data_IF_327738757680
#
_entry.id   IF_327738757680
#
_cell.length_a   1.000
_cell.length_b   1.000
_cell.length_c   1.000
_cell.angle_alpha   90.00
_cell.angle_beta   90.00
_cell.angle_gamma   90.00
#
_symmetry.space_group_name_H-M   'P 1'
#
loop_
_entity.id
_entity.type
_entity.pdbx_description
1 polymer ?
#
# COMPACT_ATOMS: atom_id res chain seq x y z
N UNK A 1 0.74 -6.98 -12.93
CA UNK A 1 0.03 -6.60 -11.93
C UNK A 1 -0.15 -5.06 -12.57
N UNK A 2 -2.00 -5.61 -12.33
CA UNK A 2 -2.58 -4.33 -13.11
C UNK A 2 -2.63 -3.04 -11.80
N UNK A 3 -3.21 -1.95 -12.62
CA UNK A 3 -3.69 -0.43 -11.47
C UNK A 3 -4.92 -1.35 -10.78
N UNK A 4 -5.73 -1.88 -11.11
CA UNK A 4 -6.97 -2.89 -10.35
C UNK A 4 -6.31 -3.19 -8.96
N UNK A 5 -5.29 -4.15 -9.75
CA UNK A 5 -4.89 -5.62 -8.48
C UNK A 5 -4.16 -4.26 -7.53
N UNK A 6 -3.38 -3.15 -7.73
CA UNK A 6 -2.13 -2.51 -7.03
C UNK A 6 -3.45 -2.24 -6.06
N UNK A 7 -4.61 -1.50 -6.50
CA UNK A 7 -5.51 -0.49 -5.46
C UNK A 7 -5.88 -1.84 -4.56
N UNK A 8 -6.32 -2.77 -4.96
CA UNK A 8 -6.98 -3.58 -4.07
C UNK A 8 -5.66 -3.86 -3.14
N UNK A 9 -4.55 -4.22 -3.45
CA UNK A 9 -3.81 -4.52 -2.40
C UNK A 9 -3.73 -3.35 -1.26
N UNK A 10 -3.78 -1.88 -2.04
CA UNK A 10 -3.27 -0.83 -1.08
C UNK A 10 -4.73 -0.64 0.01
N UNK A 11 -5.56 -1.15 -0.53
CA UNK A 11 -7.00 -0.91 0.20
C UNK A 11 -6.72 -2.09 1.67
N UNK A 12 -6.50 -3.05 1.08
CA UNK A 12 -6.53 -4.24 2.05
C UNK A 12 -4.94 -3.75 3.11
N UNK A 13 -4.29 -3.92 2.78
CA UNK A 13 -3.32 -3.11 3.83
C UNK A 13 -3.75 -1.58 4.60
N UNK A 14 -4.64 -1.06 4.40
CA UNK A 14 -5.02 0.31 5.12
C UNK A 14 -4.66 1.25 4.61
N UNK A 15 -4.63 1.48 3.24
CA UNK A 15 -4.41 3.05 2.72
C UNK A 15 -5.54 3.15 2.48
N UNK A 16 -5.78 4.64 2.50
CA UNK A 16 -6.87 5.08 1.63
C UNK A 16 -7.05 5.73 0.76
N UNK A 17 -7.78 5.76 -0.43
CA UNK A 17 -7.81 6.53 -1.53
C UNK A 17 -8.30 7.96 -1.48
N UNK A 18 -7.29 9.08 -0.88
CA UNK A 18 -7.42 9.99 -1.14
C UNK A 18 -7.98 11.06 -2.48
N UNK A 19 -7.38 11.14 -3.72
CA UNK A 19 -8.37 11.86 -4.57
C UNK A 19 -7.63 10.79 -6.05
N UNK A 20 -8.42 11.49 -6.72
CA UNK A 20 -8.25 11.44 -8.25
C UNK A 20 -8.13 12.33 -9.09
N UNK A 21 -6.81 12.47 -9.82
CA UNK A 21 -6.45 13.69 -11.29
C UNK A 21 -6.43 12.93 -12.12
N UNK A 22 -7.55 13.24 -13.15
CA UNK A 22 -7.06 12.74 -14.49
C UNK A 22 -6.62 11.29 -14.41
N UNK A 23 -5.91 10.54 -15.36
CA UNK A 23 -5.81 8.87 -15.10
C UNK A 23 -4.59 8.76 -14.31
N UNK A 24 -4.52 9.10 -13.18
CA UNK A 24 -4.12 8.89 -11.66
C UNK A 24 -4.62 8.74 -10.83
N UNK A 25 -4.58 7.68 -9.44
CA UNK A 25 -5.13 7.80 -8.37
C UNK A 25 -4.21 7.78 -6.86
N UNK A 26 -4.47 8.76 -6.11
CA UNK A 26 -3.26 8.74 -4.97
C UNK A 26 -3.93 7.66 -3.59
N UNK A 27 -2.92 7.32 -2.97
CA UNK A 27 -3.16 6.27 -1.92
C UNK A 27 -2.46 7.04 -1.11
N UNK A 28 -2.58 6.88 0.68
CA UNK A 28 -2.06 7.35 1.74
C UNK A 28 -2.59 6.62 2.46
N UNK A 29 -1.38 6.34 4.04
CA UNK A 29 -1.76 5.74 4.89
C UNK A 29 -0.03 6.75 5.56
N UNK A 30 -0.50 7.28 6.89
CA UNK A 30 0.02 7.72 7.62
C UNK A 30 0.89 8.95 7.00
N UNK A 31 2.02 8.63 7.07
CA UNK A 31 2.54 9.27 5.97
C UNK A 31 3.48 8.93 4.80
N UNK A 32 2.71 8.01 4.10
CA UNK A 32 3.15 7.42 2.97
C UNK A 32 2.15 7.30 1.64
N UNK A 33 2.83 8.19 1.28
CA UNK A 33 2.59 8.34 -0.46
C UNK A 33 2.31 7.38 -1.60
N UNK A 34 1.23 6.49 -2.35
CA UNK A 34 1.58 5.88 -3.41
C UNK A 34 0.78 6.06 -4.64
N UNK A 35 1.12 6.56 -5.71
CA UNK A 35 0.51 6.92 -6.98
C UNK A 35 0.69 6.02 -7.73
N UNK A 36 -0.71 5.71 -8.75
CA UNK A 36 -1.19 4.52 -9.05
C UNK A 36 -1.33 5.06 -10.91
N UNK A 37 -0.81 4.93 -11.82
CA UNK A 37 -1.79 5.01 -12.87
C UNK A 37 -2.28 4.52 -13.47
N UNK A 38 -4.05 4.59 -13.73
CA UNK A 38 -4.87 4.09 -13.65
C UNK A 38 -5.49 4.47 -15.49
N UNK A 39 -4.82 3.98 -16.34
CA UNK A 39 -5.70 3.92 -17.53
C UNK A 39 -6.08 2.09 -17.72
N UNK A 40 -7.31 2.10 -18.35
CA UNK A 40 -7.76 1.07 -18.68
C UNK A 40 -7.07 0.07 -18.89
N UNK A 41 -6.70 -1.08 -18.60
CA UNK A 41 -6.18 -2.91 -18.36
C UNK A 41 -4.94 -2.66 -18.90
N UNK A 42 -3.75 -1.37 -18.57
CA UNK A 42 -2.03 -1.91 -18.91
C UNK A 42 -1.67 -2.37 -17.36
N UNK A 43 -0.96 -3.32 -17.95
CA UNK A 43 0.14 -3.81 -16.59
C UNK A 43 1.24 -2.65 -16.28
N UNK A 44 0.81 -2.30 -14.96
CA UNK A 44 2.12 -1.54 -14.06
C UNK A 44 3.12 -1.54 -14.53
N UNK A 45 3.98 -0.29 -14.68
CA UNK A 45 5.67 -0.60 -14.83
C UNK A 45 6.35 -1.46 -14.07
N UNK A 46 7.07 -1.98 -13.61
CA UNK A 46 7.81 -2.81 -12.29
C UNK A 46 7.89 -1.87 -11.22
N UNK A 47 8.60 -0.92 -11.86
CA UNK A 47 9.24 0.13 -10.23
C UNK A 47 7.66 0.73 -10.07
N UNK A 48 6.40 0.99 -10.60
CA UNK A 48 5.36 1.08 -9.79
C UNK A 48 5.44 0.16 -9.28
N UNK A 49 4.95 -1.18 -9.41
CA UNK A 49 5.02 -2.73 -8.61
C UNK A 49 5.36 -2.90 -7.42
N UNK A 50 6.88 -2.53 -7.33
CA UNK A 50 8.04 -2.17 -6.29
C UNK A 50 7.47 -1.26 -5.27
N UNK A 51 7.31 -0.24 -6.18
CA UNK A 51 6.98 0.74 -5.00
C UNK A 51 5.70 0.58 -4.25
N UNK A 52 4.10 0.11 -4.82
CA UNK A 52 3.36 -0.84 -3.69
C UNK A 52 3.91 -1.71 -2.78
N UNK A 53 4.64 -2.81 -2.82
CA UNK A 53 4.90 -3.65 -2.24
C UNK A 53 6.37 -3.01 -1.26
N UNK A 54 6.99 -2.21 -1.32
CA UNK A 54 7.71 -1.68 -0.57
C UNK A 54 6.83 -0.73 0.64
N UNK A 55 5.53 -0.15 0.02
CA UNK A 55 4.87 0.57 0.75
C UNK A 55 4.32 -0.37 1.50
N UNK A 56 3.40 -1.44 1.43
CA UNK A 56 3.13 -1.92 2.37
C UNK A 56 3.87 -3.29 3.14
N UNK A 57 5.05 -3.41 2.51
CA UNK A 57 6.11 -4.14 3.56
C UNK A 57 6.16 -3.04 4.76
N UNK A 58 6.45 -1.76 4.77
CA UNK A 58 7.15 -0.84 5.52
C UNK A 58 6.23 -0.40 7.12
N UNK A 59 4.53 -1.28 6.50
CA UNK A 59 3.42 -1.53 7.34
C UNK A 59 3.20 -2.50 8.46
N UNK A 60 3.84 -4.18 7.57
CA UNK A 60 3.54 -5.15 7.89
C UNK A 60 4.47 -5.74 9.15
N UNK A 61 5.97 -5.04 9.17
CA UNK A 61 6.84 -5.04 9.81
C UNK A 61 6.33 -4.59 11.40
N UNK A 62 5.86 -3.25 11.27
CA UNK A 62 5.52 -2.69 12.81
C UNK A 62 4.61 -3.53 13.50
N UNK A 63 3.77 -4.17 12.76
CA UNK A 63 2.64 -5.46 13.33
C UNK A 63 3.11 -5.90 14.30
N UNK A 64 4.08 -6.89 13.93
CA UNK A 64 4.80 -8.07 14.12
C UNK A 64 5.86 -7.59 16.02
N UNK A 65 6.24 -6.38 16.00
CA UNK A 65 6.86 -5.72 16.68
C UNK A 65 6.00 -5.36 18.17
N UNK A 66 4.82 -4.92 17.98
CA UNK A 66 4.03 -4.69 18.40
C UNK A 66 3.33 -5.75 19.43
N UNK A 67 2.79 -6.74 18.75
CA UNK A 67 2.55 -8.05 19.02
C UNK A 67 3.55 -8.56 20.47
N UNK A 68 4.80 -8.93 19.82
CA UNK A 68 6.06 -10.00 20.27
C UNK A 68 6.29 -9.13 21.68
N UNK A 69 6.00 -7.53 21.70
CA UNK A 69 6.23 -6.60 23.36
C UNK A 69 5.30 -7.05 24.09
N UNK A 70 4.08 -7.05 23.60
CA UNK A 70 3.20 -7.38 24.76
C UNK A 70 2.79 -8.73 25.58
N UNK A 71 3.41 -9.59 24.90
CA UNK A 71 3.40 -11.16 25.13
C UNK A 71 4.42 -11.31 26.42
N UNK A 72 5.66 -10.68 26.34
CA UNK A 72 6.35 -10.64 27.19
C UNK A 72 6.58 -10.04 28.65
N UNK A 73 5.45 -9.05 28.48
CA UNK A 73 4.85 -8.21 29.75
C UNK A 73 3.95 -8.58 30.11
N UNK A 74 3.16 -9.80 29.50
CA UNK A 74 2.07 -10.49 30.43
C UNK A 74 2.21 -12.02 30.96
N UNK A 75 4.16 -12.29 30.11
CA UNK A 75 4.23 -13.44 30.72
C UNK A 75 4.80 -13.82 32.46
#
# INVERSE_FOLDING_TARGET
MTAKDAAKLLLNSGFMQMRSKGSHRIYFRENVRVVIPFHSGKILHPKTVQQVFTAIASFEVNQTEEQINQDEENS
#
